data_IF_439328477791
#
_entry.id   IF_439328477791
#
_cell.length_a   1.000
_cell.length_b   1.000
_cell.length_c   1.000
_cell.angle_alpha   90.00
_cell.angle_beta   90.00
_cell.angle_gamma   90.00
#
_symmetry.space_group_name_H-M   'P 1'
#
loop_
_entity.id
_entity.type
_entity.pdbx_description
1 polymer ?
#
# COMPACT_ATOMS: atom_id res chain seq x y z
N UNK A 1 -11.65 21.73 -17.79
CA UNK A 1 -11.23 21.12 -16.37
C UNK A 1 -12.61 19.91 -16.68
N UNK A 2 -11.98 18.66 -16.81
CA UNK A 2 -12.75 17.39 -15.99
C UNK A 2 -12.76 17.46 -14.71
N UNK A 3 -13.51 17.52 -14.39
CA UNK A 3 -14.00 17.50 -12.74
C UNK A 3 -13.55 16.27 -12.05
N UNK A 4 -12.19 15.86 -11.95
CA UNK A 4 -12.28 14.29 -11.60
C UNK A 4 -12.94 14.24 -9.92
N UNK A 5 -13.69 13.45 -9.45
CA UNK A 5 -14.32 12.57 -7.95
C UNK A 5 -12.82 12.86 -7.33
N UNK A 6 -13.40 13.23 -6.06
CA UNK A 6 -12.41 13.37 -4.93
C UNK A 6 -11.62 11.49 -4.72
N UNK A 7 -9.99 11.61 -4.44
CA UNK A 7 -9.08 10.72 -4.24
C UNK A 7 -9.30 10.75 -2.86
N UNK A 8 -8.50 9.17 -2.12
CA UNK A 8 -8.68 8.86 -1.23
C UNK A 8 -7.04 8.67 -0.82
N UNK A 9 -6.66 8.65 0.19
CA UNK A 9 -4.74 8.67 0.14
C UNK A 9 -5.12 7.80 1.79
N UNK A 10 -4.11 6.62 1.62
CA UNK A 10 -4.01 5.69 2.76
C UNK A 10 -2.42 5.31 2.75
N UNK A 11 -1.73 6.16 3.73
CA UNK A 11 -0.18 5.78 4.47
C UNK A 11 -0.16 4.53 5.07
N UNK A 12 0.74 3.26 4.85
CA UNK A 12 0.80 2.08 5.38
C UNK A 12 1.95 2.35 5.53
N UNK A 13 2.54 1.90 6.71
CA UNK A 13 4.07 1.36 7.20
C UNK A 13 4.33 -0.28 7.01
N UNK A 14 5.00 -0.75 6.40
CA UNK A 14 4.53 -2.11 6.30
C UNK A 14 6.31 -3.08 6.34
N UNK A 15 6.50 -3.69 7.33
CA UNK A 15 7.30 -4.30 8.03
C UNK A 15 7.83 -5.69 6.68
N UNK A 16 8.76 -5.51 6.32
CA UNK A 16 9.18 -6.67 5.25
C UNK A 16 10.49 -7.00 5.26
N UNK A 17 11.24 -8.33 4.65
CA UNK A 17 12.85 -8.38 5.15
C UNK A 17 13.68 -7.93 4.30
N UNK A 18 14.71 -7.78 4.80
CA UNK A 18 15.98 -6.50 4.14
C UNK A 18 15.86 -6.94 2.71
N UNK A 19 15.84 -7.61 1.71
CA UNK A 19 16.28 -8.00 0.16
C UNK A 19 14.68 -7.86 0.17
N UNK A 20 13.45 -7.29 0.49
CA UNK A 20 12.05 -6.72 -0.28
C UNK A 20 12.55 -5.96 -1.02
N UNK A 21 12.51 -5.72 -2.46
CA UNK A 21 12.92 -4.06 -3.19
C UNK A 21 11.57 -3.79 -3.61
N UNK A 22 11.26 -2.13 -3.34
CA UNK A 22 10.50 -1.42 -4.14
C UNK A 22 9.74 -2.56 -5.15
N UNK A 23 10.33 -3.02 -6.41
CA UNK A 23 9.71 -3.54 -7.61
C UNK A 23 9.23 -4.83 -6.55
N UNK A 24 9.18 -5.48 -5.91
CA UNK A 24 8.62 -6.43 -5.19
C UNK A 24 7.59 -6.24 -4.60
N UNK A 25 7.32 -4.92 -3.86
CA UNK A 25 5.54 -4.28 -2.94
C UNK A 25 5.22 -3.60 -4.49
N UNK A 26 5.67 -3.31 -5.36
CA UNK A 26 4.89 -2.89 -6.52
C UNK A 26 3.90 -4.18 -7.43
N UNK A 27 4.77 -5.04 -7.65
CA UNK A 27 4.44 -6.06 -7.86
C UNK A 27 2.96 -7.04 -7.29
N UNK A 28 3.50 -7.19 -5.87
CA UNK A 28 2.12 -7.84 -4.83
C UNK A 28 1.62 -6.89 -4.46
N UNK A 29 1.10 -5.35 -4.85
CA UNK A 29 0.16 -4.60 -4.98
C UNK A 29 -0.21 -4.63 -6.37
N UNK A 30 0.29 -4.69 -7.37
CA UNK A 30 -0.27 -5.09 -8.39
C UNK A 30 -1.66 -6.75 -8.49
N UNK A 31 -1.15 -7.46 -7.76
CA UNK A 31 -1.56 -8.47 -7.42
C UNK A 31 -2.95 -8.77 -6.80
N UNK A 32 -3.37 -7.29 -6.19
CA UNK A 32 -4.27 -7.14 -5.37
C UNK A 32 -5.12 -6.88 -6.39
N UNK A 33 -5.06 -6.80 -7.96
CA UNK A 33 -6.21 -6.42 -8.63
C UNK A 33 -7.56 -5.15 -8.45
N UNK A 34 -6.83 -4.15 -7.36
CA UNK A 34 -7.49 -3.19 -7.36
C UNK A 34 -7.39 -2.24 -8.41
N UNK A 35 -8.92 -1.82 -9.46
CA UNK A 35 -8.39 -1.24 -10.49
C UNK A 35 -8.69 0.53 -10.24
N UNK A 36 -9.35 0.86 -8.80
CA UNK A 36 -9.47 1.95 -8.20
C UNK A 36 -7.83 2.63 -7.70
N UNK A 37 -6.81 2.00 -7.63
CA UNK A 37 -5.74 2.32 -7.36
C UNK A 37 -5.01 3.07 -8.51
N UNK A 38 -5.03 4.40 -8.53
CA UNK A 38 -4.39 5.68 -8.84
C UNK A 38 -2.93 5.65 -9.00
N UNK A 39 -2.25 5.44 -7.40
CA UNK A 39 -0.57 5.35 -7.51
C UNK A 39 -0.35 4.82 -6.14
N UNK A 40 0.95 3.92 -6.14
CA UNK A 40 1.80 3.76 -5.03
C UNK A 40 3.03 4.58 -5.32
N UNK A 41 3.51 4.90 -4.05
CA UNK A 41 4.57 5.76 -3.72
C UNK A 41 5.46 5.39 -2.73
N UNK A 42 6.43 5.31 -2.91
CA UNK A 42 7.25 5.07 -1.27
C UNK A 42 7.18 6.24 -0.95
N UNK A 43 7.58 6.33 0.40
CA UNK A 43 7.16 7.43 1.18
C UNK A 43 8.31 7.42 1.72
N UNK A 44 8.77 6.39 2.99
CA UNK A 44 10.31 6.79 3.56
C UNK A 44 10.62 4.98 3.96
N UNK A 45 12.04 4.51 3.87
CA UNK A 45 11.99 3.35 4.68
C UNK A 45 13.01 3.49 6.02
N UNK A 46 12.53 2.80 7.29
CA UNK A 46 12.91 3.10 8.08
C UNK A 46 13.82 1.69 8.67
N UNK A 47 14.96 1.99 9.15
CA UNK A 47 15.64 0.57 9.99
C UNK A 47 16.09 1.41 11.21
N UNK A 48 15.85 1.08 12.65
CA UNK A 48 16.20 1.10 13.86
C UNK A 48 15.48 0.04 14.82
N UNK A 49 15.96 0.70 15.95
CA UNK A 49 15.33 -0.57 17.42
C UNK A 49 14.01 -1.23 17.15
N UNK A 50 13.33 -0.16 16.39
CA UNK A 50 11.99 -0.60 16.26
C UNK A 50 11.55 -1.72 15.38
N UNK A 51 12.00 -2.28 14.42
CA UNK A 51 12.28 -3.07 13.49
C UNK A 51 12.98 -4.03 13.32
N UNK A 52 12.40 -5.35 13.69
CA UNK A 52 13.66 -6.79 14.20
C UNK A 52 14.25 -7.11 12.95
N UNK A 53 15.53 -7.54 14.04
CA UNK A 53 16.86 -7.62 12.95
C UNK A 53 16.88 -8.15 11.45
N UNK A 54 17.36 -8.00 10.45
CA UNK A 54 17.43 -8.50 9.19
C UNK A 54 16.01 -8.00 8.32
N UNK A 55 15.25 -7.30 9.40
CA UNK A 55 13.65 -6.56 8.37
C UNK A 55 13.98 -4.75 8.31
N UNK A 56 13.09 -4.57 7.70
CA UNK A 56 13.00 -2.62 7.22
C UNK A 56 11.24 -2.58 7.64
N UNK A 57 11.15 -1.41 7.74
CA UNK A 57 9.98 -0.76 7.51
C UNK A 57 10.14 0.09 6.47
N UNK A 58 8.80 0.01 5.64
CA UNK A 58 8.36 0.42 4.62
C UNK A 58 7.39 1.17 4.23
N UNK A 59 7.55 2.85 4.57
CA UNK A 59 5.87 3.58 4.26
C UNK A 59 6.04 3.90 2.77
N UNK A 60 4.67 3.25 2.88
CA UNK A 60 3.76 3.63 1.25
C UNK A 60 2.95 4.25 1.36
N UNK A 61 2.70 5.26 0.21
CA UNK A 61 0.84 5.90 0.05
C UNK A 61 0.51 5.08 -1.47
N UNK A 62 -0.96 4.90 -0.95
CA UNK A 62 -1.81 4.93 -1.85
C UNK A 62 -2.93 5.61 -1.95
N UNK A 63 -2.99 6.17 -3.61
CA UNK A 63 -3.77 6.77 -3.32
C UNK A 63 -5.12 6.16 -4.35
N UNK A 64 -6.59 6.29 -3.77
CA UNK A 64 -7.34 5.54 -4.59
C UNK A 64 -8.71 6.66 -5.10
N UNK A 65 -9.00 6.52 -6.13
CA UNK A 65 -9.92 6.82 -6.98
C UNK A 65 -10.77 6.28 -7.70
N UNK A 66 -12.40 6.61 -7.90
CA UNK A 66 -13.28 6.06 -8.82
C UNK A 66 -13.72 7.22 -10.06
N UNK A 67 -13.44 6.83 -11.13
CA UNK A 67 -13.86 7.92 -12.26
C UNK A 67 -15.43 7.72 -12.20
N UNK A 68 -16.05 7.39 -11.65
CA UNK A 68 -17.25 7.59 -11.50
C UNK A 68 -18.15 8.24 -10.97
N UNK A 69 -17.78 7.71 -9.46
CA UNK A 69 -18.17 8.17 -8.18
C UNK A 69 -17.18 8.56 -7.18
N UNK A 70 -17.36 9.06 -5.99
CA UNK A 70 -16.82 9.47 -4.68
C UNK A 70 -16.67 8.33 -4.07
N UNK A 71 -15.66 7.60 -3.33
CA UNK A 71 -15.15 6.54 -3.12
C UNK A 71 -15.72 6.66 -1.37
N UNK A 72 -16.50 5.79 -0.96
CA UNK A 72 -16.65 5.69 0.70
C UNK A 72 -15.67 5.45 1.44
N UNK A 73 -15.45 5.72 2.91
CA UNK A 73 -14.29 5.22 3.22
C UNK A 73 -14.24 3.43 3.75
N UNK A 74 -15.42 2.85 3.65
CA UNK A 74 -15.86 1.60 3.63
C UNK A 74 -14.60 0.87 2.69
N UNK A 75 -15.40 1.11 1.43
CA UNK A 75 -14.89 0.77 0.26
C UNK A 75 -13.19 0.72 -0.12
N UNK A 76 -12.41 2.12 0.66
CA UNK A 76 -11.33 2.34 0.21
C UNK A 76 -10.64 1.15 1.55
N UNK A 77 -11.05 1.23 2.76
CA UNK A 77 -11.08 0.16 3.99
C UNK A 77 -10.57 -1.31 3.30
N UNK A 78 -12.00 -2.08 2.45
CA UNK A 78 -11.87 -3.27 1.57
C UNK A 78 -10.72 -3.40 0.64
N UNK A 79 -10.48 -2.30 -0.29
CA UNK A 79 -9.41 -2.19 -0.82
C UNK A 79 -7.97 -2.08 -0.85
N UNK A 80 -7.95 -1.35 0.40
CA UNK A 80 -6.83 -1.49 1.30
C UNK A 80 -6.21 -2.65 2.24
N UNK A 81 -6.99 -3.83 2.23
CA UNK A 81 -7.51 -4.90 3.14
C UNK A 81 -7.10 -5.87 2.07
N UNK A 82 -7.41 -5.58 0.74
CA UNK A 82 -7.26 -6.79 -0.34
C UNK A 82 -5.60 -6.37 -0.68
N UNK A 83 -5.07 -5.03 -0.99
CA UNK A 83 -3.72 -4.75 -1.13
C UNK A 83 -3.11 -5.53 -0.05
N UNK A 84 -3.31 -5.33 1.22
CA UNK A 84 -2.22 -5.71 2.23
C UNK A 84 -2.52 -7.42 2.43
N UNK A 85 -3.59 -7.95 2.07
CA UNK A 85 -3.49 -9.46 1.81
C UNK A 85 -2.79 -10.15 0.76
N UNK A 86 -2.72 -8.96 -0.32
CA UNK A 86 -1.39 -9.41 -1.66
C UNK A 86 -0.36 -9.56 -1.07
N UNK A 87 -0.09 -7.69 -0.41
CA UNK A 87 1.29 -8.12 0.10
C UNK A 87 1.80 -9.05 1.25
N UNK A 88 1.07 -9.28 2.41
CA UNK A 88 1.57 -10.79 3.02
C UNK A 88 1.62 -12.05 2.31
N UNK A 89 1.12 -12.32 1.25
CA UNK A 89 1.16 -13.20 0.73
C UNK A 89 2.78 -13.50 0.05
N UNK A 90 2.86 -12.37 -0.60
CA UNK A 90 3.75 -12.27 -2.03
C UNK A 90 5.14 -11.94 -1.45
N UNK A 91 5.12 -11.02 -0.30
CA UNK A 91 6.41 -10.64 0.14
C UNK A 91 6.19 -10.77 1.92
N UNK A 92 5.46 -11.50 2.35
CA UNK A 92 5.83 -11.57 3.58
C UNK A 92 5.57 -10.54 4.84
N UNK A 93 4.86 -9.32 3.68
CA UNK A 93 4.29 -7.95 4.36
C UNK A 93 3.62 -8.34 5.63
N UNK A 94 4.01 -7.18 6.74
CA UNK A 94 3.36 -7.01 8.31
C UNK A 94 2.85 -5.95 8.22
N UNK A 95 1.50 -5.53 8.60
CA UNK A 95 1.06 -3.67 8.67
C UNK A 95 1.82 -3.27 9.88
N UNK A 96 2.65 -2.52 10.47
CA UNK A 96 3.09 -1.69 11.65
C UNK A 96 1.78 -0.29 11.62
N UNK A 97 0.98 -0.70 13.09
CA UNK A 97 0.16 0.41 13.19
C UNK A 97 0.30 0.09 14.94
#
# INVERSE_FOLDING_TARGET
>A
PLTHFPAITRDLALVVDEAVTWTHIQRAVAQAEVPELESLEPVDVYRGKQVPPGKKSVAVRLTLRRPDATLTHEQADEMQARILAALAAAVGAVLRG
#
